data_IF_510473190840
#
_entry.id   IF_510473190840
#
_cell.length_a   1.000
_cell.length_b   1.000
_cell.length_c   1.000
_cell.angle_alpha   90.00
_cell.angle_beta   90.00
_cell.angle_gamma   90.00
#
_symmetry.space_group_name_H-M   'P 1'
#
loop_
_entity.id
_entity.type
_entity.pdbx_description
1 polymer ?
#
# COMPACT_ATOMS: atom_id res chain seq x y z
N UNK A 1 -20.66 -0.52 3.61
CA UNK A 1 -20.71 0.04 5.10
C UNK A 1 -19.55 0.93 4.98
N UNK A 2 -19.72 1.69 5.96
CA UNK A 2 -18.62 2.87 6.07
C UNK A 2 -18.44 3.15 7.61
N UNK A 3 -16.78 2.53 7.99
CA UNK A 3 -16.23 2.31 9.52
C UNK A 3 -15.85 3.18 9.67
N UNK A 4 -15.58 3.79 10.82
CA UNK A 4 -15.04 4.78 11.70
C UNK A 4 -14.75 4.47 12.60
N UNK A 5 -13.13 4.06 12.96
CA UNK A 5 -12.64 4.05 14.37
C UNK A 5 -11.76 4.87 15.08
N UNK A 6 -12.08 5.56 15.54
CA UNK A 6 -11.24 6.47 16.86
C UNK A 6 -10.23 6.45 17.26
N UNK A 7 -9.13 7.16 16.89
CA UNK A 7 -7.84 6.93 17.51
C UNK A 7 -7.73 8.09 18.70
N UNK A 8 -6.34 8.26 19.16
CA UNK A 8 -6.71 8.83 20.05
C UNK A 8 -5.71 10.55 19.26
N UNK A 9 -5.87 11.35 19.77
CA UNK A 9 -5.67 12.99 19.65
C UNK A 9 -6.12 13.56 17.90
N UNK A 10 -7.08 13.12 17.74
CA UNK A 10 -8.19 13.62 16.69
C UNK A 10 -8.15 12.32 15.54
N UNK A 11 -6.83 11.82 15.63
CA UNK A 11 -6.78 10.96 14.36
C UNK A 11 -8.13 9.96 14.81
N UNK A 12 -8.08 8.47 13.69
CA UNK A 12 -9.33 7.56 13.43
C UNK A 12 -8.65 7.08 12.09
N UNK A 13 -8.98 5.61 11.82
CA UNK A 13 -9.12 4.60 10.92
C UNK A 13 -10.33 4.48 9.77
N UNK A 14 -10.64 4.76 8.60
CA UNK A 14 -11.69 4.76 7.99
C UNK A 14 -11.85 3.81 7.27
N UNK A 15 -12.59 2.65 7.38
CA UNK A 15 -12.78 1.60 6.07
C UNK A 15 -13.78 1.50 5.82
N UNK A 16 -14.09 1.37 4.25
CA UNK A 16 -15.00 1.29 3.71
C UNK A 16 -15.08 0.04 2.87
N UNK A 17 -16.66 -0.50 2.23
CA UNK A 17 -16.41 -1.62 1.81
C UNK A 17 -16.97 -1.40 0.59
N UNK A 18 -16.99 0.22 -0.20
CA UNK A 18 -17.16 0.73 -1.37
C UNK A 18 -15.63 0.81 -1.67
N UNK A 19 -15.33 0.16 -3.04
CA UNK A 19 -13.96 0.56 -3.85
C UNK A 19 -13.87 2.27 -4.09
N UNK A 20 -12.95 2.51 -3.78
CA UNK A 20 -12.80 3.84 -4.02
C UNK A 20 -12.13 4.13 -5.11
N UNK A 21 -12.89 3.94 -6.12
CA UNK A 21 -12.40 5.06 -7.45
C UNK A 21 -11.86 6.49 -7.27
N UNK A 22 -10.83 6.56 -7.44
CA UNK A 22 -10.34 8.08 -8.11
C UNK A 22 -10.21 8.07 -9.00
N UNK A 23 -10.01 9.29 -9.61
CA UNK A 23 -10.02 10.05 -11.04
C UNK A 23 -8.88 9.34 -11.79
N UNK A 24 -7.71 8.75 -11.39
CA UNK A 24 -6.40 7.47 -11.75
C UNK A 24 -6.83 6.48 -12.01
N UNK A 25 -7.64 5.57 -11.62
CA UNK A 25 -7.88 4.53 -11.90
C UNK A 25 -9.70 4.38 -12.18
N UNK A 26 -9.87 5.04 -13.52
CA UNK A 26 -10.84 4.97 -14.70
C UNK A 26 -11.56 4.23 -14.46
N UNK A 27 -11.04 2.58 -14.89
CA UNK A 27 -12.42 1.76 -15.65
C UNK A 27 -12.54 0.54 -14.47
N UNK A 28 -11.69 0.34 -13.02
CA UNK A 28 -12.04 -0.75 -12.27
C UNK A 28 -11.59 0.45 -10.67
N UNK A 29 -12.67 -0.48 -9.84
CA UNK A 29 -12.44 0.65 -8.70
C UNK A 29 -11.55 -0.57 -7.99
N UNK A 30 -10.35 0.28 -7.61
CA UNK A 30 -9.87 -0.69 -6.44
C UNK A 30 -9.99 -0.82 -5.11
N UNK A 31 -10.31 -1.77 -4.45
CA UNK A 31 -10.40 -2.04 -2.96
C UNK A 31 -9.78 -1.63 -1.97
N UNK A 32 -9.71 -0.67 -1.03
CA UNK A 32 -8.90 -0.14 0.15
C UNK A 32 -9.11 -0.42 1.38
N UNK A 33 -8.05 -0.75 1.94
CA UNK A 33 -8.37 -1.17 3.29
C UNK A 33 -8.20 -0.10 4.09
N UNK A 34 -7.91 0.15 5.58
CA UNK A 34 -7.75 0.68 6.44
C UNK A 34 -7.38 2.04 5.99
N UNK A 35 -7.78 3.36 6.07
CA UNK A 35 -7.44 4.87 5.49
C UNK A 35 -7.78 5.51 7.07
N UNK A 36 -5.96 6.19 6.65
CA UNK A 36 -6.06 7.35 7.84
C UNK A 36 -6.68 8.31 7.99
N UNK A 37 -7.09 9.60 8.75
CA UNK A 37 -8.01 10.28 9.11
C UNK A 37 -7.38 11.36 9.78
N UNK A 38 -6.81 12.52 9.93
CA UNK A 38 -6.57 13.60 11.03
C UNK A 38 -7.46 14.26 10.42
N UNK A 39 -7.98 15.30 12.41
CA UNK A 39 -9.11 16.29 12.25
C UNK A 39 -10.32 16.22 11.34
N UNK A 40 -10.56 15.16 11.14
CA UNK A 40 -12.10 14.84 10.06
C UNK A 40 -11.02 15.06 8.26
N UNK A 41 -9.98 14.93 7.85
CA UNK A 41 -9.47 14.99 7.08
C UNK A 41 -8.83 13.84 6.49
N UNK A 42 -9.16 13.32 5.15
CA UNK A 42 -8.79 11.63 4.59
C UNK A 42 -7.28 12.16 4.64
N UNK A 43 -6.39 10.79 4.85
CA UNK A 43 -5.01 11.12 4.42
C UNK A 43 -4.43 10.02 3.69
N UNK A 44 -4.91 9.60 3.00
CA UNK A 44 -4.86 8.45 1.98
C UNK A 44 -4.74 8.72 0.83
N UNK A 45 -5.29 9.79 0.26
CA UNK A 45 -4.90 9.92 -1.43
C UNK A 45 -5.48 8.65 -1.93
N UNK A 46 -3.84 8.66 -3.20
CA UNK A 46 -3.78 7.11 -3.81
C UNK A 46 -3.29 5.96 -3.29
N UNK A 47 -2.91 6.24 -1.78
CA UNK A 47 -2.63 4.82 -0.82
C UNK A 47 -3.99 3.82 -0.79
N UNK A 48 -3.57 2.36 -0.99
CA UNK A 48 -4.24 1.25 -0.88
C UNK A 48 -5.07 1.36 0.33
N UNK A 49 -4.26 2.11 1.22
CA UNK A 49 -4.70 1.54 3.09
C UNK A 49 -3.94 0.74 3.75
N UNK A 50 -3.83 0.39 4.86
CA UNK A 50 -3.34 -0.86 5.66
C UNK A 50 -3.88 -2.07 5.53
N UNK A 51 -3.08 -2.82 5.24
CA UNK A 51 -2.98 -4.65 5.91
C UNK A 51 -3.91 -5.31 4.46
N UNK A 52 -3.41 -4.20 3.20
CA UNK A 52 -4.13 -5.17 1.64
C UNK A 52 -2.99 -5.35 1.26
N UNK A 53 -3.56 -7.24 0.89
CA UNK A 53 -2.97 -8.27 0.14
C UNK A 53 -3.08 -7.60 -0.81
N UNK A 54 -1.86 -8.29 -1.86
CA UNK A 54 -1.38 -8.15 -2.75
C UNK A 54 -0.77 -9.26 -3.64
N UNK A 55 -1.25 -10.08 -4.78
CA UNK A 55 -0.24 -11.11 -5.31
C UNK A 55 0.39 -10.92 -6.27
N UNK A 56 1.77 -11.49 -6.36
CA UNK A 56 2.85 -11.77 -7.21
C UNK A 56 2.49 -12.77 -8.49
N UNK A 57 2.06 -12.45 -9.88
CA UNK A 57 2.17 -14.05 -10.60
C UNK A 57 2.91 -13.26 -11.93
N UNK A 58 4.17 -13.83 -11.46
CA UNK A 58 4.59 -13.89 -12.61
C UNK A 58 5.48 -12.05 -12.69
N UNK A 59 5.11 -11.35 -14.29
CA UNK A 59 5.09 -9.82 -14.24
C UNK A 59 3.25 -9.21 -13.73
N UNK A 60 2.98 -10.18 -13.80
CA UNK A 60 1.10 -9.80 -12.74
C UNK A 60 1.44 -9.14 -11.62
N UNK A 61 0.66 -8.22 -11.31
CA UNK A 61 0.36 -7.46 -9.84
C UNK A 61 -1.30 -7.98 -9.68
N UNK A 62 -1.38 -8.47 -8.89
CA UNK A 62 -3.32 -8.64 -8.34
C UNK A 62 -3.63 -8.40 -7.12
N UNK A 63 -4.67 -7.07 -6.98
CA UNK A 63 -5.08 -6.46 -6.54
C UNK A 63 -6.62 -7.05 -5.86
N UNK A 64 -7.41 -6.29 -4.90
CA UNK A 64 -8.20 -6.62 -3.86
C UNK A 64 -9.76 -5.60 -5.07
N UNK A 65 -10.13 -6.21 -5.76
CA UNK A 65 -11.84 -5.55 -6.28
C UNK A 65 -12.96 -5.74 -5.25
N UNK A 66 -13.44 -5.94 -4.28
CA UNK A 66 -13.90 -6.12 -3.68
C UNK A 66 -13.31 -6.81 -2.06
N UNK A 67 -14.14 -6.73 -1.03
CA UNK A 67 -14.43 -7.13 0.24
C UNK A 67 -15.46 -7.14 0.82
N UNK A 68 -15.58 -8.25 1.56
CA UNK A 68 -17.07 -8.14 2.40
C UNK A 68 -16.27 -8.02 3.98
N UNK A 69 -16.82 -7.09 4.85
CA UNK A 69 -16.36 -6.64 6.63
C UNK A 69 -17.65 -6.99 7.19
N UNK A 70 -16.35 -7.56 7.93
CA UNK A 70 -16.87 -8.02 9.51
C UNK A 70 -16.55 -7.00 10.68
N UNK A 71 -17.21 -6.53 11.75
CA UNK A 71 -16.56 -5.81 13.46
C UNK A 71 -17.34 -6.47 14.19
N UNK A 72 -16.67 -5.77 15.41
CA UNK A 72 -17.19 -5.89 16.66
C UNK A 72 -16.26 -5.44 17.62
N UNK A 73 -17.24 -4.20 18.32
CA UNK A 73 -16.62 -3.90 19.39
C UNK A 73 -16.62 -4.11 20.73
N UNK A 74 -15.32 -4.10 21.43
CA UNK A 74 -15.28 -4.88 23.05
C UNK A 74 -14.66 -3.09 23.83
N UNK A 75 -15.54 -2.35 24.26
CA UNK A 75 -14.75 -1.40 25.01
C UNK A 75 -14.30 -0.41 24.18
N UNK A 76 -12.95 -0.23 24.21
CA UNK A 76 -11.47 0.22 23.39
C UNK A 76 -11.15 -0.49 22.39
N UNK A 77 -11.57 -1.51 22.47
CA UNK A 77 -11.10 -2.96 21.27
C UNK A 77 -11.91 -3.04 20.06
N UNK A 78 -11.33 -2.86 19.02
CA UNK A 78 -11.99 -3.12 17.54
C UNK A 78 -11.75 -4.32 16.91
N UNK A 79 -12.48 -5.36 16.83
CA UNK A 79 -12.25 -6.77 16.68
C UNK A 79 -12.79 -6.15 14.75
N UNK A 80 -11.84 -6.20 13.69
CA UNK A 80 -12.32 -6.27 12.62
C UNK A 80 -12.40 -7.28 11.66
N UNK A 81 -13.12 -7.78 10.86
CA UNK A 81 -12.25 -8.70 9.97
C UNK A 81 -12.90 -8.32 8.54
N UNK A 82 -11.54 -8.14 7.71
CA UNK A 82 -11.92 -7.86 6.54
C UNK A 82 -11.49 -9.39 5.36
N UNK A 83 -12.15 -9.60 4.68
CA UNK A 83 -11.74 -10.86 3.48
C UNK A 83 -12.13 -10.07 2.09
N UNK A 84 -11.04 -9.86 1.84
CA UNK A 84 -10.13 -9.37 -0.05
C UNK A 84 -10.62 -10.48 -0.86
N UNK A 85 -11.33 -9.93 -1.86
CA UNK A 85 -11.43 -10.71 -3.01
C UNK A 85 -10.30 -9.99 -4.02
N UNK A 86 -9.36 -11.15 -4.44
CA UNK A 86 -8.27 -10.44 -4.82
C UNK A 86 -8.82 -11.27 -6.92
N UNK A 87 -9.33 -10.19 -6.94
CA UNK A 87 -9.53 -10.51 -8.80
C UNK A 87 -9.48 -9.43 -9.80
N UNK A 88 -8.14 -8.55 -9.24
CA UNK A 88 -8.03 -7.58 -10.53
C UNK A 88 -6.32 -7.98 -10.83
N UNK A 89 -6.54 -7.15 -12.39
CA UNK A 89 -4.43 -7.16 -12.76
C UNK A 89 -4.85 -6.16 -13.04
N UNK A 90 -3.64 -5.69 -12.61
CA UNK A 90 -2.81 -4.20 -13.22
C UNK A 90 -2.72 -4.69 -14.40
N UNK A 91 -2.91 -3.47 -15.38
CA UNK A 91 -2.74 -2.97 -16.79
C UNK A 91 -2.18 -1.82 -16.64
N UNK A 92 -1.22 -1.76 -17.79
CA UNK A 92 -0.62 -0.51 -18.54
C UNK A 92 -2.03 -0.08 -19.81
N UNK A 93 -2.39 1.06 -19.97
CA UNK A 93 -3.27 1.36 -21.11
C UNK A 93 -2.78 3.13 -21.78
N UNK A 94 -2.68 2.98 -23.23
CA UNK A 94 -2.72 4.52 -23.35
C UNK A 94 -4.32 4.94 -23.06
N UNK A 95 -4.33 6.53 -22.93
CA UNK A 95 -5.53 7.12 -22.38
C UNK A 95 -6.41 7.17 -23.62
N UNK A 96 -7.51 6.58 -23.42
CA UNK A 96 -8.34 6.52 -25.18
C UNK A 96 -7.91 5.09 -25.88
N UNK A 97 -7.25 4.24 -25.71
CA UNK A 97 -6.68 3.32 -26.07
C UNK A 97 -7.10 1.70 -25.36
N UNK A 98 -7.05 0.85 -26.17
CA UNK A 98 -7.11 -0.34 -25.68
C UNK A 98 -6.00 -0.78 -24.63
N UNK A 99 -5.90 -1.46 -23.73
CA UNK A 99 -4.96 -2.24 -22.62
C UNK A 99 -4.17 -3.23 -23.54
N UNK A 100 -2.66 -2.87 -23.23
CA UNK A 100 -1.47 -3.93 -23.42
C UNK A 100 -0.62 -4.11 -22.46
N UNK A 101 0.17 -5.23 -22.89
CA UNK A 101 0.84 -6.01 -21.93
C UNK A 101 2.07 -5.43 -22.53
N UNK A 102 2.42 -4.90 -22.41
CA UNK A 102 4.05 -4.67 -23.01
C UNK A 102 5.33 -5.46 -22.15
N UNK A 103 5.58 -6.82 -22.71
CA UNK A 103 6.57 -7.54 -21.32
C UNK A 103 7.81 -6.87 -21.46
N UNK A 104 8.15 -5.80 -22.32
CA UNK A 104 9.40 -5.13 -22.50
C UNK A 104 9.24 -3.90 -21.58
N UNK A 105 8.09 -3.11 -21.24
CA UNK A 105 7.77 -1.99 -20.17
C UNK A 105 7.88 -2.84 -18.70
N UNK A 106 7.49 -3.63 -18.27
CA UNK A 106 7.29 -4.61 -17.14
C UNK A 106 9.20 -5.01 -16.71
N UNK A 107 9.57 -5.39 -17.93
CA UNK A 107 11.25 -5.88 -17.89
C UNK A 107 11.81 -4.72 -17.69
N UNK A 108 11.57 -3.39 -18.30
CA UNK A 108 12.29 -1.88 -18.03
C UNK A 108 12.12 -1.10 -16.90
N UNK A 109 10.95 -1.92 -16.47
CA UNK A 109 10.21 -0.90 -14.98
C UNK A 109 11.32 -1.84 -14.20
N UNK A 110 11.26 -3.05 -13.85
CA UNK A 110 12.39 -4.11 -12.54
C UNK A 110 13.64 -3.18 -13.39
N UNK A 111 14.31 -3.27 -14.61
CA UNK A 111 15.61 -2.81 -14.43
C UNK A 111 15.80 -1.57 -13.93
N UNK A 112 14.89 -0.64 -14.54
CA UNK A 112 14.81 0.72 -13.51
C UNK A 112 14.69 0.63 -12.12
N UNK A 113 13.88 -0.19 -11.78
CA UNK A 113 13.84 -0.01 -9.77
C UNK A 113 14.97 -0.64 -9.83
N UNK A 114 15.56 -1.82 -10.38
CA UNK A 114 17.08 -2.43 -9.88
C UNK A 114 18.11 -1.14 -9.65
N UNK A 115 18.14 -0.17 -10.98
CA UNK A 115 19.32 0.86 -11.21
C UNK A 115 18.68 1.90 -10.12
N UNK A 116 17.68 2.01 -9.71
CA UNK A 116 17.30 3.29 -8.96
C UNK A 116 17.49 2.71 -7.04
N UNK A 117 17.65 1.48 -7.15
CA UNK A 117 18.29 1.17 -5.93
C UNK A 117 19.92 0.96 -6.05
N UNK A 118 20.29 0.80 -7.27
CA UNK A 118 21.68 0.57 -7.40
C UNK A 118 22.45 2.42 -7.24
N UNK A 119 21.48 2.90 -7.31
CA UNK A 119 22.32 4.67 -8.03
C UNK A 119 21.55 5.77 -7.14
N UNK A 120 21.52 5.87 -5.68
CA UNK A 120 20.66 6.73 -5.24
C UNK A 120 20.60 8.19 -5.66
N UNK A 121 22.00 8.68 -6.53
CA UNK A 121 21.76 10.06 -7.20
C UNK A 121 21.41 9.82 -8.48
N UNK A 122 20.85 9.29 -9.04
CA UNK A 122 20.10 9.28 -10.54
C UNK A 122 18.49 8.76 -9.96
N UNK A 123 18.28 8.58 -8.53
CA UNK A 123 16.89 8.46 -8.53
C UNK A 123 16.15 9.52 -9.07
N UNK A 124 16.67 10.69 -8.61
CA UNK A 124 15.57 11.72 -8.62
C UNK A 124 15.29 12.03 -10.97
N UNK A 125 16.13 12.23 -11.04
CA UNK A 125 16.54 11.78 -13.04
C UNK A 125 15.72 10.89 -12.94
N UNK A 126 16.03 9.74 -12.77
CA UNK A 126 15.25 8.61 -13.58
C UNK A 126 13.57 8.84 -12.93
N UNK A 127 12.95 8.80 -11.56
CA UNK A 127 11.82 9.63 -11.52
C UNK A 127 11.18 10.46 -12.45
N UNK A 128 11.87 11.30 -12.57
CA UNK A 128 11.80 12.40 -13.91
C UNK A 128 11.34 12.21 -14.85
N UNK A 129 12.12 11.26 -15.43
CA UNK A 129 12.50 10.48 -16.94
C UNK A 129 11.22 9.84 -16.94
N UNK A 130 10.62 8.78 -15.84
CA UNK A 130 10.00 8.05 -15.91
C UNK A 130 8.50 8.99 -16.20
N UNK A 131 8.33 9.91 -15.29
CA UNK A 131 7.01 10.60 -14.73
C UNK A 131 6.96 11.18 -16.45
N UNK A 132 7.86 11.74 -17.06
CA UNK A 132 7.84 12.75 -18.09
C UNK A 132 6.93 11.53 -19.63
N UNK A 133 8.08 10.46 -19.66
CA UNK A 133 7.73 9.31 -20.55
C UNK A 133 6.15 8.96 -20.19
N UNK A 134 5.57 8.73 -18.94
CA UNK A 134 4.18 8.15 -18.99
C UNK A 134 3.28 9.53 -19.41
N UNK A 135 3.54 10.69 -19.19
CA UNK A 135 3.01 11.63 -19.61
C UNK A 135 2.72 11.90 -21.00
N UNK A 136 4.02 12.18 -21.68
CA UNK A 136 4.50 12.12 -22.77
C UNK A 136 3.39 10.84 -24.16
N UNK A 137 3.71 9.70 -23.53
CA UNK A 137 2.83 8.32 -23.66
C UNK A 137 1.33 8.58 -23.67
N UNK A 138 0.92 9.24 -23.00
CA UNK A 138 -0.72 9.15 -22.28
C UNK A 138 -0.83 7.55 -21.43
N UNK A 139 0.62 7.52 -20.60
CA UNK A 139 0.19 6.03 -20.16
C UNK A 139 -0.89 6.13 -18.97
N UNK A 140 -1.83 5.15 -18.50
CA UNK A 140 -2.43 5.46 -17.81
C UNK A 140 -2.66 3.72 -16.59
N UNK A 141 -2.61 3.28 -15.24
CA UNK A 141 -2.88 2.15 -14.97
C UNK A 141 -4.41 2.19 -14.72
N UNK A 142 -4.84 1.14 -15.14
CA UNK A 142 -6.24 0.41 -15.16
C UNK A 142 -6.09 -0.80 -14.38
N UNK A 143 -7.13 -1.27 -14.29
CA UNK A 143 -7.35 -2.44 -13.76
C UNK A 143 -8.29 -3.32 -14.91
N UNK A 144 -8.49 -4.48 -14.60
CA UNK A 144 -8.59 -5.76 -15.38
C UNK A 144 -8.88 -7.06 -14.50
N UNK A 145 -10.06 -7.93 -14.53
CA UNK A 145 -10.46 -8.69 -14.46
C UNK A 145 -9.47 -10.01 -14.62
N UNK A 146 -8.85 -10.55 -13.71
CA UNK A 146 -7.77 -11.43 -13.37
C UNK A 146 -8.47 -13.28 -14.29
N UNK A 147 -9.47 -13.27 -13.97
CA UNK A 147 -10.17 -14.90 -14.61
C UNK A 147 -10.33 -15.85 -13.38
N UNK A 148 -10.09 -14.97 -12.25
CA UNK A 148 -10.02 -16.01 -11.20
C UNK A 148 -10.52 -15.11 -9.82
N UNK A 149 -11.09 -15.70 -8.81
CA UNK A 149 -10.84 -15.05 -7.30
C UNK A 149 -10.34 -15.74 -6.26
N UNK A 150 -9.79 -15.29 -5.81
CA UNK A 150 -8.45 -15.17 -4.13
C UNK A 150 -9.15 -14.44 -2.85
N UNK A 151 -10.11 -15.69 -2.29
CA UNK A 151 -10.12 -14.69 -0.98
C UNK A 151 -9.41 -14.46 0.05
N UNK A 152 -8.93 -13.21 0.67
CA UNK A 152 -7.72 -13.22 1.82
C UNK A 152 -8.17 -12.86 2.71
N UNK A 153 -8.44 -13.47 3.98
CA UNK A 153 -8.73 -13.18 5.48
C UNK A 153 -7.46 -12.19 5.78
N UNK A 154 -8.20 -10.96 6.64
CA UNK A 154 -7.35 -9.91 7.05
C UNK A 154 -7.97 -9.83 8.33
N UNK A 155 -7.52 -10.03 9.09
CA UNK A 155 -8.16 -9.91 11.08
C UNK A 155 -7.07 -8.63 11.54
N UNK A 156 -7.91 -6.94 12.23
CA UNK A 156 -7.24 -6.06 12.40
C UNK A 156 -7.75 -6.32 14.45
N UNK A 157 -6.97 -5.60 15.14
CA UNK A 157 -7.58 -5.68 16.69
C UNK A 157 -7.09 -4.16 16.72
N UNK A 158 -8.08 -2.96 16.58
CA UNK A 158 -7.60 -2.02 16.81
C UNK A 158 -7.56 -1.79 18.01
N UNK A 159 -6.92 -0.95 18.78
CA UNK A 159 -7.04 -0.05 19.96
C UNK A 159 -7.05 0.66 20.06
N UNK A 160 -8.43 1.44 20.13
CA UNK A 160 -8.92 2.99 20.15
C UNK A 160 -7.79 3.93 21.15
N UNK A 161 -7.60 3.38 21.95
CA UNK A 161 -6.85 4.16 23.23
C UNK A 161 -5.37 4.63 22.94
N UNK A 162 -5.04 3.61 22.16
CA UNK A 162 -3.14 3.54 21.90
C UNK A 162 -2.85 3.99 20.22
N UNK A 163 -3.89 3.55 19.80
CA UNK A 163 -3.31 3.93 18.23
C UNK A 163 -2.72 2.61 18.23
N UNK A 164 -2.62 1.51 18.56
CA UNK A 164 -2.05 -0.35 18.40
C UNK A 164 -3.12 -0.77 17.84
N UNK A 165 -2.05 -1.29 16.04
CA UNK A 165 -3.53 -2.43 15.55
C UNK A 165 -2.35 -3.42 15.22
N UNK A 166 -3.17 -4.57 15.33
CA UNK A 166 -2.49 -5.68 15.67
C UNK A 166 -2.95 -6.48 14.03
N UNK A 167 -2.21 -6.90 13.27
CA UNK A 167 -3.13 -7.28 11.71
C UNK A 167 -2.65 -8.63 12.01
N UNK A 168 -3.37 -9.32 11.44
CA UNK A 168 -3.07 -10.88 11.37
C UNK A 168 -4.09 -11.14 9.73
N UNK A 169 -3.13 -12.20 9.16
CA UNK A 169 -3.31 -12.49 7.51
C UNK A 169 -3.35 -13.82 7.16
N UNK A 170 -4.45 -14.24 6.96
CA UNK A 170 -4.78 -16.11 6.52
C UNK A 170 -4.44 -16.13 4.99
N UNK A 171 -3.43 -16.68 4.47
CA UNK A 171 -2.79 -16.97 3.43
C UNK A 171 -3.40 -18.23 3.04
N UNK A 172 -4.55 -19.02 2.91
CA UNK A 172 -4.28 -20.59 2.81
C UNK A 172 -5.36 -20.49 1.04
N UNK A 173 -5.10 -21.00 0.07
CA UNK A 173 -5.88 -21.24 -0.95
C UNK A 173 -5.34 -20.39 -1.89
N UNK A 174 -4.06 -19.93 -2.27
CA UNK A 174 -3.64 -19.41 -2.84
C UNK A 174 -3.50 -19.71 -4.70
N UNK A 175 -3.86 -19.02 -5.65
CA UNK A 175 -3.69 -19.56 -6.82
C UNK A 175 -2.61 -20.05 -7.53
N UNK A 176 -2.41 -20.90 -8.09
CA UNK A 176 -0.96 -21.64 -9.02
C UNK A 176 -0.79 -20.78 -9.51
N UNK A 177 0.91 -20.08 -9.30
CA UNK A 177 1.99 -19.65 -10.07
C UNK A 177 1.99 -18.32 -9.17
N UNK A 178 1.40 -17.73 -8.19
CA UNK A 178 2.23 -16.99 -7.36
C UNK A 178 3.10 -17.03 -6.63
N UNK A 179 4.09 -16.27 -7.02
CA UNK A 179 5.67 -16.02 -6.56
C UNK A 179 6.05 -15.70 -5.38
N UNK A 180 4.84 -14.73 -4.80
CA UNK A 180 5.02 -13.44 -3.22
C UNK A 180 3.53 -12.79 -3.07
N UNK A 181 3.50 -12.92 -2.13
CA UNK A 181 2.35 -12.13 -1.48
C UNK A 181 2.54 -11.07 -0.82
N UNK A 182 2.28 -9.55 -1.30
CA UNK A 182 2.84 -8.64 -0.64
C UNK A 182 1.87 -7.98 -0.04
N UNK A 183 2.01 -7.54 1.26
CA UNK A 183 0.99 -7.13 2.25
C UNK A 183 1.08 -5.35 2.38
N UNK A 184 0.44 -4.79 1.73
CA UNK A 184 0.86 -2.99 1.58
C UNK A 184 0.38 -2.37 3.01
N UNK A 185 0.70 -1.17 3.35
CA UNK A 185 0.53 -0.38 4.26
C UNK A 185 1.03 0.96 3.68
N UNK A 186 0.30 1.49 2.84
CA UNK A 186 0.60 2.61 2.25
C UNK A 186 -1.01 3.62 2.40
N UNK A 187 -0.50 4.75 2.94
CA UNK A 187 -1.63 6.03 3.09
C UNK A 187 -0.76 7.42 2.02
N UNK A 188 -1.33 8.28 1.67
CA UNK A 188 -1.24 9.28 0.84
C UNK A 188 0.68 10.09 0.69
N UNK A 189 1.43 10.07 -0.32
CA UNK A 189 2.18 10.39 -0.42
C UNK A 189 2.89 11.98 -0.35
N UNK A 190 1.31 12.43 -0.15
CA UNK A 190 1.65 14.01 -0.57
C UNK A 190 1.44 14.29 0.98
N UNK A 191 0.62 13.45 2.34
CA UNK A 191 0.55 13.89 3.29
C UNK A 191 1.95 13.08 3.55
N UNK A 192 2.27 12.32 4.04
CA UNK A 192 3.38 11.28 4.55
C UNK A 192 4.44 11.43 3.31
N UNK A 193 5.35 12.31 3.53
CA UNK A 193 6.54 13.52 3.05
C UNK A 193 8.14 12.81 3.74
N UNK A 194 8.12 12.07 4.88
CA UNK A 194 9.23 12.15 5.73
C UNK A 194 9.37 10.48 5.93
N UNK A 195 10.08 9.51 6.28
CA UNK A 195 10.54 8.71 6.40
C UNK A 195 11.76 8.66 7.38
N UNK A 196 11.73 7.51 8.87
CA UNK A 196 12.70 7.78 9.46
C UNK A 196 12.13 6.59 10.32
N UNK A 197 13.65 6.15 10.17
CA UNK A 197 14.05 4.59 11.19
C UNK A 197 14.73 4.76 12.90
N UNK A 198 14.75 3.28 13.21
CA UNK A 198 15.33 3.16 14.48
C UNK A 198 17.11 2.89 14.25
N UNK A 199 17.28 3.25 13.26
CA UNK A 199 19.13 3.21 13.27
C UNK A 199 19.61 4.95 12.96
N UNK A 200 18.06 5.79 12.92
CA UNK A 200 18.58 7.14 12.71
C UNK A 200 18.13 7.55 11.67
N UNK A 201 17.85 6.90 10.37
CA UNK A 201 17.83 7.81 9.29
C UNK A 201 16.61 8.11 8.85
N UNK A 202 16.59 9.62 8.52
CA UNK A 202 15.79 10.23 7.73
C UNK A 202 15.76 10.81 6.31
N UNK A 203 14.98 10.33 5.81
CA UNK A 203 14.83 10.68 4.64
C UNK A 203 13.68 11.37 3.91
N UNK A 204 13.80 11.94 3.02
CA UNK A 204 12.25 12.78 2.02
C UNK A 204 12.85 12.89 0.59
N UNK A 205 12.00 12.97 -0.28
CA UNK A 205 11.82 12.80 -1.45
C UNK A 205 12.05 11.88 -2.10
N UNK A 206 12.69 11.90 -3.61
CA UNK A 206 13.62 10.41 -3.98
C UNK A 206 14.48 9.82 -2.81
N UNK A 207 15.09 10.10 -2.36
CA UNK A 207 15.66 9.06 -1.34
C UNK A 207 15.10 7.97 -0.82
N UNK A 208 13.95 8.96 -0.14
CA UNK A 208 12.95 7.15 0.46
C UNK A 208 13.02 5.85 -0.60
N UNK A 209 12.81 5.91 -1.86
CA UNK A 209 12.89 4.82 -2.53
C UNK A 209 11.88 4.57 -3.41
N UNK A 210 11.57 3.59 -3.93
CA UNK A 210 10.46 3.38 -4.77
C UNK A 210 10.61 1.12 -4.22
N UNK A 211 10.21 0.88 -3.17
CA UNK A 211 9.93 -0.35 -2.39
C UNK A 211 11.79 -1.11 -2.59
N UNK A 212 12.58 -0.07 -1.74
CA UNK A 212 13.62 -0.38 -1.19
C UNK A 212 13.53 -0.86 0.16
N UNK A 213 14.29 -2.15 0.58
CA UNK A 213 14.21 -2.79 1.67
C UNK A 213 14.69 -1.89 3.24
N UNK A 214 13.90 -2.14 4.14
CA UNK A 214 13.74 -1.28 5.53
C UNK A 214 15.08 -2.12 6.29
N UNK A 215 16.14 -1.50 6.46
CA UNK A 215 17.32 -2.55 7.52
C UNK A 215 16.75 -2.59 8.77
N UNK A 216 16.48 -1.25 9.58
CA UNK A 216 16.17 -0.67 10.39
C UNK A 216 15.29 -1.87 11.33
N UNK A 217 15.33 -2.21 12.51
CA UNK A 217 13.95 -2.92 13.22
C UNK A 217 12.60 -2.66 13.24
N UNK A 218 12.35 -1.01 13.38
CA UNK A 218 11.41 -0.06 13.55
C UNK A 218 11.78 0.83 12.20
N UNK A 219 10.19 1.50 11.43
CA UNK A 219 10.41 2.28 10.89
C UNK A 219 9.13 2.98 10.62
N UNK A 220 9.16 4.78 10.26
CA UNK A 220 7.41 4.84 10.08
C UNK A 220 8.13 5.97 9.12
N UNK A 221 6.17 6.49 8.63
CA UNK A 221 6.18 7.48 7.68
C UNK A 221 5.12 8.36 8.50
N UNK A 222 5.88 9.61 8.70
CA UNK A 222 5.67 11.25 8.84
C UNK A 222 4.99 12.14 8.26
N UNK A 223 3.67 12.40 8.72
CA UNK A 223 3.03 13.69 7.75
C UNK A 223 3.81 15.08 8.73
N UNK A 224 4.28 15.42 8.34
CA UNK A 224 5.31 16.97 8.76
C UNK A 224 3.91 17.82 8.71
N UNK A 225 2.94 18.22 7.79
CA UNK A 225 1.29 18.83 8.38
C UNK A 225 0.77 18.41 8.65
N UNK A 226 0.64 17.37 8.87
CA UNK A 226 -0.92 16.75 9.07
C UNK A 226 0.00 16.39 11.15
N UNK A 227 0.89 16.58 11.59
CA UNK A 227 1.53 15.69 12.58
C UNK A 227 1.13 14.27 13.16
N UNK A 228 0.78 13.60 11.75
CA UNK A 228 0.67 11.89 11.73
C UNK A 228 1.44 11.29 11.72
N UNK A 229 1.73 10.19 12.35
CA UNK A 229 2.87 9.01 12.03
C UNK A 229 2.37 7.69 12.22
N UNK A 230 2.68 6.92 11.10
CA UNK A 230 2.42 5.30 11.25
C UNK A 230 3.99 4.59 11.26
N UNK A 231 4.17 3.42 12.05
CA UNK A 231 5.24 2.56 12.08
C UNK A 231 4.56 1.28 11.76
N UNK A 232 5.76 0.78 11.37
CA UNK A 232 6.50 -0.75 11.33
C UNK A 232 7.46 -1.53 12.23
N UNK A 233 7.44 -2.59 12.46
CA UNK A 233 8.81 -3.11 12.87
C UNK A 233 8.70 -4.56 11.32
N UNK A 234 10.28 -4.86 11.91
CA UNK A 234 10.94 -6.05 11.08
C UNK A 234 9.69 -7.04 12.16
N UNK A 235 9.08 -8.10 11.37
CA UNK A 235 8.94 -9.47 10.95
C UNK A 235 9.65 -10.78 10.58
N UNK A 236 9.07 -11.70 11.36
CA UNK A 236 9.89 -13.19 11.04
C UNK A 236 9.38 -13.97 9.71
N UNK A 237 10.06 -14.23 8.90
CA UNK A 237 9.43 -14.79 7.72
C UNK A 237 8.77 -13.50 6.73
N UNK A 238 8.70 -12.41 7.02
CA UNK A 238 8.62 -11.30 5.89
C UNK A 238 9.74 -10.55 5.51
N UNK A 239 10.06 -9.98 4.27
CA UNK A 239 11.18 -8.94 4.27
C UNK A 239 9.89 -7.27 3.96
N UNK A 240 10.64 -6.50 5.34
CA UNK A 240 10.00 -5.09 5.01
C UNK A 240 10.69 -4.60 4.10
N UNK A 241 9.73 -3.29 3.17
CA UNK A 241 9.92 -2.93 2.15
C UNK A 241 9.69 -1.17 2.42
N UNK A 242 10.27 -0.15 1.74
CA UNK A 242 9.51 1.22 2.00
C UNK A 242 9.32 1.56 0.68
N UNK A 243 8.40 2.50 0.40
CA UNK A 243 9.06 3.15 -0.87
C UNK A 243 7.50 4.79 -1.00
N UNK A 244 7.89 5.44 -1.78
CA UNK A 244 7.60 6.85 -2.12
C UNK A 244 7.38 7.18 -3.12
N UNK A 245 5.95 7.34 -3.98
CA UNK A 245 5.73 7.81 -5.71
C UNK A 245 4.81 9.22 -5.81
N UNK A 246 5.38 10.19 -6.04
CA UNK A 246 4.64 11.27 -6.87
C UNK A 246 5.02 11.33 -8.22
N UNK A 247 3.73 10.96 -8.75
CA UNK A 247 3.29 11.13 -10.52
C UNK A 247 2.26 12.24 -10.81
N UNK A 248 3.20 13.62 -10.81
CA UNK A 248 2.55 14.96 -10.70
C UNK A 248 1.41 14.87 -9.86
N UNK A 249 0.05 15.13 -10.70
CA UNK A 249 -1.40 15.39 -9.83
C UNK A 249 -1.54 14.28 -9.60
N UNK A 250 -1.30 13.01 -10.47
CA UNK A 250 -2.10 12.01 -10.52
C UNK A 250 -2.13 10.86 -9.64
N UNK A 251 -0.95 10.19 -9.12
CA UNK A 251 -0.55 9.23 -8.05
C UNK A 251 0.55 9.82 -6.69
N UNK A 252 0.40 9.47 -5.91
CA UNK A 252 0.86 9.66 -4.60
C UNK A 252 0.70 8.52 -3.36
N UNK A 253 1.60 8.58 -3.36
CA UNK A 253 1.65 7.41 -2.11
C UNK A 253 2.82 7.10 -1.14
N UNK A 254 2.61 6.69 -0.40
CA UNK A 254 3.52 6.64 0.52
C UNK A 254 3.53 5.26 1.88
N UNK A 255 4.32 4.58 1.94
CA UNK A 255 4.31 3.45 3.06
C UNK A 255 5.66 2.42 2.46
N UNK A 256 4.97 1.03 3.21
CA UNK A 256 5.47 -0.25 3.53
C UNK A 256 4.49 -1.06 2.90
N UNK A 257 6.17 -2.28 2.60
CA UNK A 257 4.89 -3.67 1.99
C UNK A 257 5.77 -4.63 2.98
N UNK A 258 5.19 -5.64 3.28
CA UNK A 258 6.02 -6.77 4.07
C UNK A 258 5.67 -7.54 2.54
N UNK A 259 6.94 -8.19 1.75
CA UNK A 259 7.08 -9.47 1.16
C UNK A 259 7.05 -10.53 2.01
N UNK A 260 6.49 -11.72 1.32
CA UNK A 260 6.11 -12.95 1.94
C UNK A 260 6.46 -13.99 0.68
N UNK A 261 6.67 -15.27 1.10
CA UNK A 261 6.83 -16.20 0.21
C UNK A 261 5.67 -17.00 -0.24
N UNK A 262 4.94 -17.53 -1.22
CA UNK A 262 3.86 -18.11 -1.15
C UNK A 262 3.41 -18.77 -0.50
N UNK A 263 4.84 -20.01 0.49
CA UNK A 263 4.75 -21.02 1.50
C UNK A 263 3.80 -20.73 2.66
N UNK A 264 3.81 -19.01 2.91
CA UNK A 264 3.70 -18.61 4.41
C UNK A 264 2.15 -19.15 4.33
N UNK A 265 1.20 -19.09 5.22
CA UNK A 265 -0.47 -19.63 5.42
C UNK A 265 -0.46 -18.63 6.80
N UNK A 266 0.24 -17.77 7.54
CA UNK A 266 -0.40 -17.39 8.34
C UNK A 266 1.19 -16.20 8.54
N UNK A 267 0.47 -15.00 8.70
CA UNK A 267 1.00 -13.72 8.59
C UNK A 267 0.48 -12.57 9.54
N UNK A 268 1.86 -12.08 10.32
CA UNK A 268 1.05 -11.37 11.78
C UNK A 268 2.03 -10.22 11.59
N UNK A 269 1.55 -9.05 12.30
CA UNK A 269 2.44 -7.69 12.34
C UNK A 269 1.61 -6.83 13.63
N UNK A 270 2.64 -5.93 14.19
CA UNK A 270 2.19 -4.93 14.68
C UNK A 270 2.48 -3.45 13.98
N UNK A 271 1.21 -2.67 13.92
CA UNK A 271 0.90 -0.77 13.21
C UNK A 271 0.86 -0.32 14.08
N UNK A 272 1.77 0.98 14.65
CA UNK A 272 1.46 2.19 15.83
C UNK A 272 0.91 3.02 14.92
N UNK A 273 -0.30 3.90 15.31
CA UNK A 273 -0.87 5.14 14.56
C UNK A 273 -0.59 6.46 15.68
N UNK A 274 0.40 7.05 15.60
CA UNK A 274 -0.17 7.99 16.54
C UNK A 274 0.83 9.78 16.14
N UNK A 275 -0.05 10.44 17.25
CA UNK A 275 0.38 12.04 16.74
C UNK A 275 1.97 12.30 16.89
N UNK A 276 2.43 13.16 16.08
CA UNK A 276 3.98 13.38 16.15
C UNK A 276 3.98 14.84 17.13
N UNK A 277 5.02 15.40 18.27
CA UNK A 277 4.67 16.06 18.90
C UNK A 277 5.34 17.31 18.04
#
# INVERSE_FOLDING_TARGET
>A
MDLRIPLPEGLALRIADEAAGGDHYPTRRLQKGPLLVADGRLLAEEGVGFGVPILKRGIQTIFPGGMSLAWRRRGRLWDVTATYDLCLVERLARQGGSSFQPHLLYTAKDSLAALHRRSPRLRGLLTAASSTLRRAFGWVTTFEDAGFHAPIEVRCTVDGGSGRVDVSLTLTGLPDGVTEVVVMNEQGGRSFDLYVDSSGAALRGPEIGTWDDVPAARAAFVSTTDCAMFSLGQTDGARLRRGRELVGSRLAWAGFGYSLPPTVTRFGYDLRIERTS
#
